data_IF_898649282466
#
_entry.id   IF_898649282466
#
_cell.length_a   1.000
_cell.length_b   1.000
_cell.length_c   1.000
_cell.angle_alpha   90.00
_cell.angle_beta   90.00
_cell.angle_gamma   90.00
#
_symmetry.space_group_name_H-M   'P 1'
#
loop_
_entity.id
_entity.type
_entity.pdbx_description
1 polymer ?
#
# COMPACT_ATOMS: atom_id res chain seq x y z
N UNK A 1 96.32 -19.61 8.34
CA UNK A 1 94.49 -20.24 8.14
C UNK A 1 93.86 -20.42 9.45
N UNK A 2 94.70 -20.69 10.61
CA UNK A 2 93.49 -21.43 11.82
C UNK A 2 92.85 -20.03 12.11
N UNK A 3 93.32 -18.29 12.54
CA UNK A 3 92.60 -16.84 12.85
C UNK A 3 91.31 -16.97 11.73
N UNK A 4 91.38 -16.80 10.46
CA UNK A 4 90.49 -16.57 9.78
C UNK A 4 89.03 -17.25 10.11
N UNK A 5 89.16 -18.77 10.16
CA UNK A 5 88.38 -19.87 10.26
C UNK A 5 87.79 -19.62 11.49
N UNK A 6 88.57 -19.08 12.93
CA UNK A 6 87.66 -18.74 14.08
C UNK A 6 86.92 -17.32 13.96
N UNK A 7 87.89 -16.50 13.32
CA UNK A 7 86.70 -15.30 13.02
C UNK A 7 85.46 -15.39 12.04
N UNK A 8 85.47 -16.16 11.40
CA UNK A 8 84.37 -16.37 10.43
C UNK A 8 82.95 -17.41 11.34
N UNK A 9 83.63 -18.93 12.03
CA UNK A 9 82.78 -19.38 13.71
C UNK A 9 82.06 -18.04 14.10
N UNK A 10 83.01 -17.23 14.64
CA UNK A 10 82.24 -15.80 15.54
C UNK A 10 81.02 -15.43 14.90
N UNK A 11 81.59 -14.67 13.55
CA UNK A 11 80.61 -14.03 13.22
C UNK A 11 79.61 -14.90 12.47
N UNK A 12 79.49 -16.00 11.71
CA UNK A 12 78.50 -17.02 12.29
C UNK A 12 77.78 -17.09 13.51
N UNK A 13 78.20 -17.34 14.50
CA UNK A 13 77.56 -17.38 15.48
C UNK A 13 76.79 -16.59 15.98
N UNK A 14 76.96 -14.52 15.83
CA UNK A 14 76.51 -13.41 15.78
C UNK A 14 75.28 -13.61 14.59
N UNK A 15 75.52 -14.00 13.76
CA UNK A 15 74.41 -13.78 12.79
C UNK A 15 73.18 -14.86 13.20
N UNK A 16 73.59 -16.11 13.79
CA UNK A 16 72.42 -17.33 14.48
C UNK A 16 71.86 -16.26 15.65
N UNK A 17 72.63 -16.03 16.05
CA UNK A 17 71.65 -15.10 17.87
C UNK A 17 70.84 -13.93 17.10
N UNK A 18 71.43 -13.03 16.35
CA UNK A 18 70.41 -12.19 15.30
C UNK A 18 69.24 -12.60 14.61
N UNK A 19 69.57 -14.02 14.02
CA UNK A 19 67.92 -14.01 13.80
C UNK A 19 67.52 -15.01 14.38
N UNK A 20 67.86 -15.50 15.74
CA UNK A 20 67.04 -16.22 16.88
C UNK A 20 66.31 -14.58 17.27
N UNK A 21 67.14 -13.83 17.19
CA UNK A 21 66.32 -13.14 18.14
C UNK A 21 65.34 -11.50 16.81
N UNK A 22 65.35 -11.73 16.09
CA UNK A 22 64.80 -11.53 14.54
C UNK A 22 63.25 -12.26 14.73
N UNK A 23 63.66 -13.55 14.93
CA UNK A 23 62.66 -14.34 14.71
C UNK A 23 61.41 -14.24 16.09
N UNK A 24 61.97 -14.57 17.03
CA UNK A 24 61.54 -14.08 18.20
C UNK A 24 60.37 -12.64 18.20
N UNK A 25 60.78 -11.85 17.66
CA UNK A 25 60.26 -10.82 17.71
C UNK A 25 59.38 -10.80 16.66
N UNK A 26 59.34 -11.63 15.60
CA UNK A 26 58.52 -11.62 14.74
C UNK A 26 57.55 -12.39 14.69
N UNK A 27 57.59 -13.42 15.98
CA UNK A 27 56.80 -15.01 16.20
C UNK A 27 55.76 -13.50 17.30
N UNK A 28 56.18 -12.74 18.21
CA UNK A 28 55.68 -11.93 19.26
C UNK A 28 54.71 -10.82 18.15
N UNK A 29 55.11 -10.18 17.05
CA UNK A 29 54.76 -9.46 16.76
C UNK A 29 52.89 -10.19 15.65
N UNK A 30 53.43 -11.67 15.23
CA UNK A 30 52.60 -12.09 14.37
C UNK A 30 51.25 -12.47 15.40
N UNK A 31 51.48 -12.38 16.94
CA UNK A 31 50.67 -12.94 17.97
C UNK A 31 49.59 -12.08 18.02
N UNK A 32 50.39 -10.52 18.15
CA UNK A 32 49.77 -9.59 18.71
C UNK A 32 48.98 -9.26 17.47
N UNK A 33 48.85 -9.40 16.03
CA UNK A 33 48.71 -9.15 15.16
C UNK A 33 46.88 -10.05 15.12
N UNK A 34 47.17 -11.35 15.01
CA UNK A 34 46.06 -12.16 15.44
C UNK A 34 45.04 -12.15 16.43
N UNK A 35 45.85 -11.38 18.08
CA UNK A 35 44.37 -11.51 19.03
C UNK A 35 44.22 -9.91 18.83
N UNK A 36 44.55 -9.04 18.27
CA UNK A 36 43.70 -7.89 17.35
C UNK A 36 42.82 -8.25 16.16
N UNK A 37 43.20 -8.73 15.26
CA UNK A 37 42.20 -9.11 14.46
C UNK A 37 41.29 -10.42 15.30
N UNK A 38 41.24 -11.08 16.17
CA UNK A 38 40.13 -12.19 16.90
C UNK A 38 39.08 -10.53 17.76
N UNK A 39 39.60 -9.78 18.24
CA UNK A 39 38.99 -8.69 18.80
C UNK A 39 38.35 -7.51 18.07
N UNK A 40 38.92 -7.08 16.64
CA UNK A 40 38.18 -6.42 15.49
C UNK A 40 36.63 -7.03 15.06
N UNK A 41 37.44 -8.28 15.18
CA UNK A 41 36.07 -9.58 14.12
C UNK A 41 35.24 -9.50 15.44
N UNK A 42 35.43 -9.48 17.08
CA UNK A 42 34.00 -9.84 17.79
C UNK A 42 33.23 -7.82 17.59
N UNK A 43 33.93 -7.33 17.63
CA UNK A 43 33.33 -5.88 17.64
C UNK A 43 32.33 -5.39 16.46
N UNK A 44 33.03 -6.03 15.29
CA UNK A 44 32.37 -6.33 13.86
C UNK A 44 31.10 -6.89 13.93
N UNK A 45 31.51 -8.25 15.19
CA UNK A 45 30.06 -9.32 15.30
C UNK A 45 28.87 -8.72 15.63
N UNK A 46 29.64 -7.51 17.08
CA UNK A 46 28.73 -7.12 18.17
C UNK A 46 27.46 -6.12 16.91
N UNK A 47 28.45 -4.92 16.66
CA UNK A 47 27.48 -4.28 15.58
C UNK A 47 26.48 -4.35 14.68
N UNK A 48 26.93 -5.63 14.52
CA UNK A 48 25.78 -6.40 12.96
C UNK A 48 25.00 -7.00 14.08
N UNK A 49 25.18 -7.72 14.64
CA UNK A 49 24.10 -8.16 15.90
C UNK A 49 22.86 -7.13 16.33
N UNK A 50 23.61 -5.75 16.86
CA UNK A 50 22.53 -4.65 17.18
C UNK A 50 22.15 -4.53 16.24
N UNK A 51 22.41 -4.15 14.91
CA UNK A 51 21.73 -3.94 13.90
C UNK A 51 20.75 -4.42 13.78
N UNK A 52 21.01 -5.79 13.37
CA UNK A 52 20.08 -6.66 12.97
C UNK A 52 18.86 -6.64 14.19
N UNK A 53 19.18 -6.74 15.69
CA UNK A 53 17.81 -6.50 16.56
C UNK A 53 17.12 -5.21 16.05
N UNK A 54 17.77 -4.47 15.51
CA UNK A 54 17.35 -2.75 15.62
C UNK A 54 16.32 -3.07 14.62
N UNK A 55 16.71 -3.64 13.55
CA UNK A 55 15.90 -3.82 12.29
C UNK A 55 14.73 -4.49 12.49
N UNK A 56 15.09 -5.47 12.86
CA UNK A 56 14.08 -6.66 13.51
C UNK A 56 12.69 -5.97 14.60
N UNK A 57 13.29 -5.24 15.05
CA UNK A 57 12.38 -4.37 16.21
C UNK A 57 11.67 -3.40 15.06
N UNK A 58 12.19 -2.47 14.40
CA UNK A 58 11.65 -1.57 13.24
C UNK A 58 10.37 -2.15 12.64
N UNK A 59 10.72 -3.39 12.10
CA UNK A 59 9.67 -4.35 11.31
C UNK A 59 8.54 -4.67 12.03
N UNK A 60 8.87 -4.97 13.28
CA UNK A 60 7.59 -5.89 14.18
C UNK A 60 6.74 -4.22 13.85
N UNK A 61 7.34 -3.30 14.44
CA UNK A 61 6.19 -1.61 15.15
C UNK A 61 5.95 -1.95 13.67
N UNK A 62 6.55 -1.77 11.98
CA UNK A 62 5.74 -1.38 11.26
C UNK A 62 4.85 -2.37 11.24
N UNK A 63 4.92 -3.60 11.00
CA UNK A 63 3.63 -4.28 11.34
C UNK A 63 2.66 -4.36 11.39
N UNK A 64 3.39 -3.86 12.97
CA UNK A 64 1.65 -3.99 13.98
C UNK A 64 0.75 -2.50 13.86
N UNK A 65 1.52 -1.37 13.36
CA UNK A 65 0.94 -0.23 12.89
C UNK A 65 0.38 -0.75 11.37
N UNK A 66 0.61 -1.62 10.43
CA UNK A 66 0.09 -1.56 9.29
C UNK A 66 -1.07 -2.23 9.44
N UNK A 67 -1.08 -3.39 10.27
CA UNK A 67 -2.40 -4.13 11.04
C UNK A 67 -3.29 -3.18 11.42
N UNK A 68 -3.30 -2.17 12.29
CA UNK A 68 -3.65 -1.53 13.35
C UNK A 68 -4.63 -0.62 12.05
N UNK A 69 -3.68 0.07 10.87
CA UNK A 69 -4.32 0.77 9.80
C UNK A 69 -5.09 0.15 8.85
N UNK A 70 -5.08 -1.33 9.02
CA UNK A 70 -5.73 -2.00 7.98
C UNK A 70 -7.41 -2.25 8.78
N UNK A 71 -7.18 -2.73 9.95
CA UNK A 71 -8.57 -2.88 10.85
C UNK A 71 -9.33 -1.31 10.57
N UNK A 72 -8.43 -0.46 10.87
CA UNK A 72 -9.50 1.19 10.41
C UNK A 72 -10.34 1.32 9.23
N UNK A 73 -9.69 0.86 8.25
CA UNK A 73 -10.01 1.08 6.91
C UNK A 73 -11.31 -0.56 6.47
N UNK A 74 -10.39 -1.31 7.01
CA UNK A 74 -11.92 -2.21 7.28
C UNK A 74 -13.47 -1.82 7.51
N UNK A 75 -13.19 -1.78 8.55
CA UNK A 75 -14.23 -0.66 9.57
C UNK A 75 -15.39 0.34 8.66
N UNK A 76 -13.79 0.80 8.24
CA UNK A 76 -14.76 2.26 7.48
C UNK A 76 -15.16 1.51 6.23
N UNK A 77 -14.84 0.68 5.57
CA UNK A 77 -15.69 0.05 4.72
C UNK A 77 -16.86 -0.07 5.03
N UNK A 78 -17.08 -1.49 5.98
CA UNK A 78 -18.10 -1.76 6.50
C UNK A 78 -19.88 -0.52 6.69
N UNK A 79 -18.84 0.41 7.31
CA UNK A 79 -19.52 1.80 8.06
C UNK A 79 -20.29 2.79 6.51
N UNK A 80 -18.94 2.65 5.37
CA UNK A 80 -19.93 2.77 3.86
C UNK A 80 -20.94 1.98 3.45
N UNK A 81 -20.94 0.93 3.49
CA UNK A 81 -21.48 -0.16 2.99
C UNK A 81 -22.92 -0.53 4.01
N UNK A 82 -22.88 0.00 5.12
CA UNK A 82 -24.27 -0.01 5.65
C UNK A 82 -25.02 1.60 5.81
N UNK A 83 -24.16 2.80 5.36
CA UNK A 83 -24.62 4.18 4.89
C UNK A 83 -25.80 3.84 3.68
N UNK A 84 -24.62 3.20 2.61
CA UNK A 84 -25.51 2.99 1.17
C UNK A 84 -26.47 2.29 1.06
N UNK A 85 -26.62 1.30 1.97
CA UNK A 85 -27.67 0.50 1.76
C UNK A 85 -28.89 1.11 2.91
N UNK A 86 -28.68 2.20 3.62
CA UNK A 86 -29.45 3.10 3.99
C UNK A 86 -30.28 3.66 3.78
N UNK A 87 -29.67 4.37 2.50
CA UNK A 87 -30.00 5.69 1.65
C UNK A 87 -30.73 4.93 0.56
N UNK A 88 -30.44 3.62 0.13
CA UNK A 88 -31.30 2.90 -0.87
C UNK A 88 -32.60 2.56 -0.51
N UNK A 89 -32.71 2.26 0.96
CA UNK A 89 -33.96 1.71 1.22
C UNK A 89 -34.67 3.53 1.54
N UNK A 90 -34.11 4.21 2.00
CA UNK A 90 -34.97 5.68 2.13
C UNK A 90 -34.89 6.06 0.83
N UNK A 91 -34.43 5.80 -0.83
CA UNK A 91 -34.61 6.17 -1.63
C UNK A 91 -35.93 5.28 -2.44
N UNK A 92 -36.18 3.81 -1.71
CA UNK A 92 -37.30 3.37 -2.54
C UNK A 92 -38.51 3.62 -1.68
N UNK A 93 -38.50 4.31 -0.36
CA UNK A 93 -39.67 4.94 0.14
C UNK A 93 -40.25 5.90 -0.69
N UNK A 94 -39.39 6.85 -0.62
CA UNK A 94 -39.35 8.29 -2.13
C UNK A 94 -39.94 7.97 -2.97
N UNK A 95 -39.70 6.84 -3.19
CA UNK A 95 -40.35 6.27 -4.99
C UNK A 95 -41.73 5.87 -4.91
N UNK A 96 -41.93 5.32 -3.43
CA UNK A 96 -43.10 4.78 -3.33
C UNK A 96 -44.18 6.07 -3.14
N UNK A 97 -43.89 6.54 -2.34
CA UNK A 97 -44.41 7.96 -2.14
C UNK A 97 -45.34 8.90 -3.32
N UNK A 98 -43.74 9.16 -4.08
CA UNK A 98 -43.81 9.87 -5.64
C UNK A 98 -44.62 9.66 -6.36
N UNK A 99 -44.95 7.91 -6.39
CA UNK A 99 -46.05 7.14 -7.08
C UNK A 99 -47.14 7.55 -6.32
N UNK A 100 -47.56 7.32 -5.80
CA UNK A 100 -48.64 7.66 -4.83
C UNK A 100 -49.58 8.79 -5.17
N UNK A 101 -48.71 9.73 -5.11
CA UNK A 101 -48.85 11.57 -5.23
C UNK A 101 -49.04 11.54 -6.41
N UNK A 102 -48.65 10.40 -7.91
CA UNK A 102 -48.60 10.92 -8.96
C UNK A 102 -49.88 10.67 -9.84
N UNK A 103 -50.48 9.16 -8.59
CA UNK A 103 -51.22 9.01 -9.38
C UNK A 103 -52.90 9.43 -8.36
N UNK A 104 -52.60 10.25 -7.37
CA UNK A 104 -53.91 11.13 -6.93
C UNK A 104 -54.01 11.92 -7.80
N UNK A 105 -52.67 12.90 -8.34
CA UNK A 105 -52.58 14.01 -9.67
C UNK A 105 -53.39 13.86 -10.65
N UNK A 106 -53.21 12.37 -11.07
CA UNK A 106 -53.93 11.98 -12.23
C UNK A 106 -54.99 11.94 -11.73
N UNK A 107 -56.06 11.46 -11.41
CA UNK A 107 -57.17 11.25 -10.39
C UNK A 107 -57.84 12.96 -10.65
N UNK A 108 -57.36 13.90 -9.87
CA UNK A 108 -57.40 14.73 -9.48
C UNK A 108 -57.94 15.83 -10.85
N UNK A 109 -56.46 15.57 -11.76
CA UNK A 109 -56.86 16.11 -13.05
C UNK A 109 -58.14 15.51 -14.29
N UNK A 110 -58.05 14.12 -14.20
CA UNK A 110 -59.23 13.78 -14.67
C UNK A 110 -60.87 14.09 -14.34
N UNK A 111 -61.04 14.17 -12.68
CA UNK A 111 -62.20 14.87 -12.13
C UNK A 111 -62.33 16.13 -12.43
N UNK A 112 -61.30 17.20 -12.98
CA UNK A 112 -61.09 18.49 -13.53
C UNK A 112 -61.89 18.61 -14.99
N UNK A 113 -61.35 17.52 -15.46
CA UNK A 113 -61.81 17.75 -17.16
C UNK A 113 -63.09 17.28 -17.20
N UNK A 114 -63.72 16.84 -16.14
CA UNK A 114 -65.13 16.26 -16.40
C UNK A 114 -65.85 17.32 -15.77
N UNK A 115 -65.45 17.89 -14.86
CA UNK A 115 -66.25 19.16 -14.46
C UNK A 115 -65.92 20.43 -15.13
N UNK A 116 -65.47 20.92 -16.29
CA UNK A 116 -65.33 22.10 -17.36
C UNK A 116 -66.59 21.95 -18.10
N UNK A 117 -67.52 20.55 -18.32
CA UNK A 117 -68.61 20.93 -18.96
C UNK A 117 -69.99 21.10 -18.38
N UNK A 118 -70.70 21.68 -17.16
CA UNK A 118 -71.02 22.27 -16.68
C UNK A 118 -71.14 23.45 -15.71
N UNK A 119 -71.93 24.72 -16.76
CA UNK A 119 -71.97 25.81 -16.09
C UNK A 119 -72.75 26.25 -14.84
N UNK A 120 -72.39 26.67 -14.01
CA UNK A 120 -73.48 27.40 -12.71
C UNK A 120 -73.23 27.88 -11.69
N UNK A 121 -73.64 28.68 -11.08
CA UNK A 121 -73.54 30.01 -10.08
C UNK A 121 -72.32 29.31 -8.77
N UNK A 122 -72.93 27.89 -8.07
CA UNK A 122 -72.11 27.45 -7.29
C UNK A 122 -70.78 27.61 -7.56
N UNK A 123 -70.12 27.29 -8.77
CA UNK A 123 -68.84 27.49 -9.31
C UNK A 123 -67.82 28.59 -8.58
N UNK A 124 -68.02 29.70 -8.59
CA UNK A 124 -66.98 30.49 -8.17
C UNK A 124 -66.91 30.62 -7.15
N UNK A 125 -67.40 29.91 -5.91
CA UNK A 125 -67.06 29.37 -4.46
C UNK A 125 -66.08 28.16 -4.45
N UNK A 126 -66.07 27.13 -5.07
CA UNK A 126 -65.72 25.77 -5.35
C UNK A 126 -64.30 26.33 -6.22
N UNK A 127 -64.71 27.67 -7.20
CA UNK A 127 -63.40 27.98 -7.58
C UNK A 127 -62.41 28.88 -7.18
N UNK A 128 -63.17 29.65 -5.94
CA UNK A 128 -61.99 30.15 -5.37
C UNK A 128 -61.48 29.24 -3.90
N UNK A 129 -61.69 28.31 -3.70
CA UNK A 129 -61.44 27.42 -2.94
C UNK A 129 -60.23 26.36 -3.72
N UNK A 130 -60.65 26.01 -4.77
CA UNK A 130 -59.92 25.36 -5.89
C UNK A 130 -58.56 26.03 -6.19
N UNK A 131 -58.77 27.00 -6.58
CA UNK A 131 -57.72 28.44 -7.01
C UNK A 131 -56.47 28.50 -5.40
N UNK A 132 -56.84 28.50 -4.02
CA UNK A 132 -56.75 28.61 -2.76
C UNK A 132 -55.55 27.51 -2.61
N UNK A 133 -56.13 25.89 -3.18
CA UNK A 133 -55.61 24.63 -3.57
C UNK A 133 -54.39 24.49 -4.50
N UNK A 134 -54.73 25.16 -5.47
CA UNK A 134 -53.88 25.20 -6.56
C UNK A 134 -52.52 26.11 -6.51
N UNK A 135 -52.93 27.11 -5.63
CA UNK A 135 -51.69 28.44 -4.55
C UNK A 135 -50.64 27.42 -4.03
N UNK A 136 -51.53 26.69 -3.15
CA UNK A 136 -50.34 26.23 -2.05
C UNK A 136 -49.83 24.78 -2.96
N UNK A 137 -50.41 24.23 -3.44
CA UNK A 137 -49.95 23.22 -4.50
C UNK A 137 -48.86 23.93 -5.18
N UNK A 138 -48.41 24.77 -5.62
CA UNK A 138 -47.47 25.69 -6.82
C UNK A 138 -46.52 25.99 -5.66
N UNK A 139 -47.07 26.61 -4.34
CA UNK A 139 -45.82 26.99 -3.32
C UNK A 139 -44.47 25.69 -3.37
N UNK A 140 -45.82 24.38 -2.57
CA UNK A 140 -45.04 23.55 -2.27
C UNK A 140 -44.36 22.73 -3.27
N UNK A 141 -44.68 22.82 -5.04
CA UNK A 141 -43.80 22.92 -5.62
C UNK A 141 -42.27 23.14 -5.76
N UNK A 142 -42.62 24.37 -5.66
CA UNK A 142 -41.65 25.35 -5.63
C UNK A 142 -40.31 25.07 -4.71
N UNK A 143 -41.22 24.92 -3.29
CA UNK A 143 -40.43 24.53 -1.94
C UNK A 143 -39.61 23.21 -2.33
N UNK A 144 -40.39 22.46 -3.11
CA UNK A 144 -39.61 21.16 -3.52
C UNK A 144 -38.52 20.72 -4.78
N UNK A 145 -38.44 21.89 -5.51
CA UNK A 145 -37.36 22.48 -6.50
C UNK A 145 -36.36 22.87 -6.16
N UNK A 146 -36.86 23.49 -4.99
CA UNK A 146 -35.53 24.02 -3.94
C UNK A 146 -34.76 22.80 -3.36
N UNK A 147 -35.67 22.51 -2.43
CA UNK A 147 -34.88 21.16 -1.84
C UNK A 147 -33.94 20.58 -3.33
N UNK A 148 -34.68 20.16 -4.15
CA UNK A 148 -33.82 18.99 -5.16
C UNK A 148 -32.88 19.58 -5.79
N UNK A 149 -32.66 21.31 -6.03
CA UNK A 149 -31.44 21.86 -6.74
C UNK A 149 -30.75 22.26 -5.17
N UNK A 150 -30.67 21.82 -3.88
CA UNK A 150 -29.96 22.61 -2.84
C UNK A 150 -29.30 20.88 -2.85
N UNK A 151 -29.87 19.56 -3.20
CA UNK A 151 -29.43 18.26 -2.44
C UNK A 151 -28.48 18.04 -4.24
N UNK A 152 -28.87 18.73 -5.10
CA UNK A 152 -27.93 18.62 -6.36
C UNK A 152 -26.70 19.27 -6.10
N UNK A 153 -26.33 20.58 -5.22
CA UNK A 153 -25.44 21.02 -4.97
C UNK A 153 -24.72 20.95 -3.81
N UNK A 154 -25.30 19.97 -2.83
CA UNK A 154 -24.55 19.40 -2.01
C UNK A 154 -24.10 18.21 -2.60
N UNK A 155 -24.36 17.41 -3.35
CA UNK A 155 -23.92 16.37 -3.82
C UNK A 155 -22.85 16.60 -4.92
N UNK A 156 -22.86 17.83 -5.73
CA UNK A 156 -21.73 18.33 -6.44
C UNK A 156 -20.19 18.41 -5.12
N UNK A 157 -21.00 19.32 -4.71
CA UNK A 157 -19.45 19.69 -3.47
C UNK A 157 -18.83 18.43 -2.61
N UNK A 158 -19.96 17.33 -2.15
CA UNK A 158 -19.73 16.16 -1.53
C UNK A 158 -18.63 15.57 -2.48
N UNK A 159 -18.87 15.25 -4.23
CA UNK A 159 -18.01 14.65 -5.06
C UNK A 159 -16.37 15.66 -4.80
N UNK A 160 -16.38 17.44 -4.99
CA UNK A 160 -15.51 17.84 -5.45
C UNK A 160 -14.51 17.97 -3.97
N UNK A 161 -15.24 17.70 -2.85
CA UNK A 161 -14.38 17.73 -1.52
C UNK A 161 -13.87 16.28 -1.38
N UNK A 162 -14.78 15.18 -1.83
CA UNK A 162 -13.81 13.54 -1.60
C UNK A 162 -12.82 13.42 -2.82
N UNK A 163 -12.72 14.07 -4.03
CA UNK A 163 -12.01 14.55 -4.94
C UNK A 163 -10.96 15.02 -4.19
N UNK A 164 -10.70 16.26 -3.65
CA UNK A 164 -9.60 17.06 -3.20
C UNK A 164 -9.21 15.98 -2.31
N UNK A 165 -9.73 15.50 -1.34
CA UNK A 165 -9.42 14.88 -0.30
C UNK A 165 -8.97 13.28 -0.62
N UNK A 166 -8.68 12.73 -2.18
CA UNK A 166 -8.46 12.05 -2.73
C UNK A 166 -7.04 12.32 -3.22
N UNK A 167 -6.89 13.71 -3.88
CA UNK A 167 -5.99 13.72 -4.37
C UNK A 167 -4.67 14.47 -2.96
N UNK A 168 -5.21 15.30 -2.44
CA UNK A 168 -4.38 15.37 -1.29
C UNK A 168 -3.82 13.86 -0.32
N UNK A 169 -4.67 12.70 -0.55
CA UNK A 169 -4.29 11.08 -0.08
C UNK A 169 -3.52 10.65 -0.95
N UNK A 170 -3.62 10.92 -1.88
CA UNK A 170 -2.81 10.45 -3.27
C UNK A 170 -1.36 11.37 -3.20
N UNK A 171 -1.04 12.40 -2.65
CA UNK A 171 0.08 13.41 -2.46
C UNK A 171 0.66 12.88 -1.40
N UNK A 172 -0.09 12.66 -0.70
CA UNK A 172 0.61 12.15 1.22
C UNK A 172 1.08 10.65 0.97
N UNK A 173 0.32 9.59 -0.19
CA UNK A 173 0.93 8.50 -0.52
C UNK A 173 2.55 8.50 -1.60
N UNK A 174 2.36 9.75 -2.17
CA UNK A 174 3.27 10.05 -2.93
C UNK A 174 4.46 11.09 -2.23
N UNK A 175 4.70 10.67 -1.02
CA UNK A 175 5.17 11.61 -0.03
C UNK A 175 6.81 11.18 -0.72
N UNK A 176 7.65 11.64 -1.29
CA UNK A 176 8.60 12.47 -1.16
C UNK A 176 9.85 11.63 -0.12
N UNK A 177 11.03 11.16 -1.25
CA UNK A 177 12.13 10.92 -0.23
C UNK A 177 12.59 12.48 0.33
N UNK A 178 12.43 12.17 1.92
CA UNK A 178 12.45 13.29 2.51
C UNK A 178 14.40 13.76 2.46
N UNK A 179 14.48 15.13 1.57
CA UNK A 179 15.98 15.18 1.81
C UNK A 179 16.38 15.51 3.19
N UNK A 180 15.81 15.68 3.99
CA UNK A 180 16.30 16.37 5.41
C UNK A 180 16.36 14.53 7.02
N UNK A 181 16.00 13.24 5.67
CA UNK A 181 15.90 12.40 6.43
C UNK A 181 17.37 11.81 7.18
N UNK A 182 17.60 11.71 8.69
CA UNK A 182 18.59 11.58 9.09
C UNK A 182 19.31 10.41 9.10
N UNK A 183 18.86 9.22 8.08
CA UNK A 183 19.63 8.23 7.75
C UNK A 183 20.18 8.56 6.13
N UNK A 184 19.57 9.09 5.38
CA UNK A 184 19.92 9.57 3.95
C UNK A 184 21.36 10.73 4.35
N UNK A 185 20.66 11.28 4.99
CA UNK A 185 21.62 12.51 5.21
C UNK A 185 23.14 11.81 6.11
N UNK A 186 22.82 11.32 6.67
CA UNK A 186 24.31 10.40 7.39
C UNK A 186 24.61 9.53 6.52
N UNK A 187 23.73 8.61 5.64
CA UNK A 187 24.24 7.84 4.58
C UNK A 187 25.27 8.65 3.69
N UNK A 188 24.84 9.92 3.45
CA UNK A 188 25.97 10.99 2.26
C UNK A 188 26.68 11.25 3.06
N UNK A 189 26.91 11.32 4.17
CA UNK A 189 28.53 12.00 4.98
C UNK A 189 28.90 10.88 5.11
N UNK A 190 28.78 9.55 5.30
CA UNK A 190 29.48 8.48 5.46
C UNK A 190 30.07 7.23 4.07
N UNK A 191 29.29 7.76 3.01
CA UNK A 191 29.66 6.78 1.86
C UNK A 191 29.42 7.40 0.88
N UNK A 192 29.13 9.26 1.00
CA UNK A 192 29.26 9.88 -0.48
C UNK A 192 27.79 10.01 -1.40
N UNK A 193 28.20 11.16 -2.40
CA UNK A 193 26.55 11.64 -3.18
C UNK A 193 26.25 10.85 -3.85
N UNK A 194 27.36 9.69 -4.13
CA UNK A 194 27.47 8.69 -5.31
C UNK A 194 26.35 7.30 -4.51
N UNK A 195 26.18 6.96 -3.49
CA UNK A 195 25.84 6.12 -2.80
C UNK A 195 24.32 6.52 -2.86
N UNK A 196 24.49 8.04 -1.72
CA UNK A 196 23.15 8.63 -2.02
C UNK A 196 21.78 8.74 -3.08
N UNK A 197 22.31 8.77 -3.92
CA UNK A 197 22.06 9.13 -5.41
C UNK A 197 21.39 7.77 -5.66
N UNK A 198 21.83 6.78 -5.74
CA UNK A 198 22.05 5.64 -6.09
C UNK A 198 20.90 4.63 -5.09
N UNK A 199 20.90 5.16 -3.93
CA UNK A 199 19.88 4.55 -2.86
C UNK A 199 18.68 5.81 -3.10
N UNK A 200 18.57 6.80 -3.10
CA UNK A 200 17.45 7.48 -3.76
C UNK A 200 16.70 7.05 -5.08
N UNK A 201 17.42 7.01 -6.01
CA UNK A 201 17.08 6.66 -7.16
C UNK A 201 16.17 5.13 -7.08
N UNK A 202 16.97 3.87 -6.43
CA UNK A 202 15.94 2.79 -5.64
C UNK A 202 14.94 2.76 -5.06
N UNK A 203 14.83 3.85 -4.21
CA UNK A 203 13.74 4.24 -2.99
C UNK A 203 12.81 4.63 -4.43
N UNK A 204 12.78 5.77 -4.83
CA UNK A 204 11.92 6.27 -6.16
C UNK A 204 11.60 5.48 -7.21
N UNK A 205 12.01 4.34 -7.50
CA UNK A 205 11.57 3.29 -8.74
C UNK A 205 10.95 2.29 -7.82
N UNK A 206 10.93 2.23 -6.89
CA UNK A 206 10.03 1.18 -6.23
C UNK A 206 8.81 1.57 -5.48
N UNK A 207 8.91 2.78 -5.31
CA UNK A 207 7.65 3.62 -5.20
C UNK A 207 6.87 4.00 -6.58
N UNK A 208 7.45 4.21 -7.44
CA UNK A 208 7.04 3.85 -8.91
C UNK A 208 6.49 2.50 -9.31
N UNK A 209 6.72 1.67 -8.91
CA UNK A 209 6.75 0.21 -9.74
C UNK A 209 5.86 -0.58 -8.80
N UNK A 210 5.53 0.11 -7.14
CA UNK A 210 4.40 -0.38 -6.18
C UNK A 210 4.68 0.38 -4.66
N UNK A 211 3.68 1.45 -5.05
CA UNK A 211 3.65 2.67 -3.96
C UNK A 211 3.13 2.01 -2.95
N UNK A 212 2.19 0.98 -2.96
CA UNK A 212 1.36 0.36 -1.62
C UNK A 212 2.66 -0.41 -0.99
N UNK A 213 2.80 -0.98 -1.94
CA UNK A 213 3.86 -2.44 -1.27
C UNK A 213 5.40 -2.39 -0.65
N UNK A 214 6.10 -1.66 -1.44
CA UNK A 214 7.10 -1.26 -1.06
C UNK A 214 8.08 -2.30 -1.00
N UNK A 215 7.60 -3.95 -1.58
CA UNK A 215 8.58 -4.98 -1.50
C UNK A 215 8.66 -5.82 -3.41
N UNK A 216 9.94 -6.04 -3.42
CA UNK A 216 10.25 -6.84 -4.54
C UNK A 216 9.21 -8.08 -5.05
N UNK A 217 8.43 -7.59 -5.98
CA UNK A 217 7.59 -8.84 -6.45
C UNK A 217 8.29 -9.92 -7.37
N UNK A 218 7.82 -11.39 -6.45
CA UNK A 218 8.52 -12.07 -7.63
C UNK A 218 7.41 -12.51 -8.72
N UNK A 219 8.37 -12.19 -9.66
CA UNK A 219 7.01 -13.01 -10.62
C UNK A 219 7.89 -13.85 -11.72
N UNK A 220 6.56 -14.98 -12.13
CA UNK A 220 6.74 -15.96 -12.83
C UNK A 220 7.44 -16.11 -14.55
N UNK A 221 8.90 -16.14 -14.92
CA UNK A 221 9.38 -16.19 -15.86
C UNK A 221 9.31 -17.28 -16.88
N UNK A 222 9.23 -16.89 -18.15
CA UNK A 222 8.74 -18.21 -19.13
C UNK A 222 10.48 -18.04 -19.67
N UNK A 223 11.28 -18.28 -19.42
CA UNK A 223 12.78 -19.18 -20.41
C UNK A 223 12.53 -19.37 -21.89
N UNK A 224 11.62 -19.83 -22.12
CA UNK A 224 11.80 -20.21 -23.63
C UNK A 224 11.52 -18.89 -24.54
N UNK A 225 10.62 -17.81 -24.05
CA UNK A 225 10.18 -16.50 -24.72
C UNK A 225 10.74 -15.69 -24.21
N UNK A 226 11.94 -15.71 -23.04
CA UNK A 226 12.59 -14.26 -22.60
C UNK A 226 11.73 -13.43 -22.13
N UNK A 227 10.18 -13.90 -21.47
CA UNK A 227 9.69 -13.01 -20.96
C UNK A 227 8.85 -13.42 -19.46
N UNK A 228 8.08 -12.65 -19.00
CA UNK A 228 7.36 -13.01 -18.04
C UNK A 228 6.15 -13.87 -18.52
N UNK A 229 5.85 -14.82 -17.89
CA UNK A 229 5.02 -16.03 -17.97
C UNK A 229 3.64 -15.34 -17.88
N UNK A 230 2.42 -15.49 -19.01
CA UNK A 230 1.13 -15.69 -18.52
C UNK A 230 0.51 -16.03 -18.03
N UNK A 231 -0.64 -15.99 -17.09
CA UNK A 231 -1.43 -17.11 -16.66
C UNK A 231 -1.76 -17.74 -17.22
N UNK A 232 -1.96 -17.96 -18.29
CA UNK A 232 -1.99 -19.08 -19.26
C UNK A 232 -1.48 -20.28 -18.97
N UNK A 233 0.17 -19.95 -19.03
CA UNK A 233 1.11 -20.65 -19.34
C UNK A 233 1.53 -21.54 -18.00
N UNK A 234 1.27 -20.45 -16.79
CA UNK A 234 1.16 -20.71 -15.19
C UNK A 234 0.53 -21.89 -15.17
N UNK A 235 -1.07 -22.21 -15.66
CA UNK A 235 -2.00 -22.77 -15.08
C UNK A 235 -2.17 -24.01 -15.89
N UNK A 236 -1.28 -23.85 -16.97
CA UNK A 236 -0.86 -24.84 -17.81
C UNK A 236 0.15 -25.49 -17.61
N UNK A 237 1.17 -25.08 -16.87
CA UNK A 237 2.08 -25.54 -16.03
C UNK A 237 1.68 -26.53 -14.66
N UNK A 238 0.68 -25.55 -14.25
CA UNK A 238 0.28 -26.43 -12.54
C UNK A 238 -0.39 -27.66 -13.08
N UNK A 239 -1.22 -27.85 -13.69
CA UNK A 239 -2.11 -28.22 -14.54
C UNK A 239 -1.66 -29.94 -14.90
N UNK A 240 -0.49 -29.52 -15.79
CA UNK A 240 0.13 -30.93 -16.03
C UNK A 240 1.54 -31.14 -14.90
N UNK A 241 1.63 -30.58 -13.82
CA UNK A 241 2.18 -31.32 -12.77
C UNK A 241 1.31 -32.07 -11.74
N UNK A 242 0.05 -31.35 -11.91
CA UNK A 242 -0.91 -32.19 -10.97
C UNK A 242 -1.81 -33.66 -12.02
N UNK A 243 -1.35 -33.76 -13.14
CA UNK A 243 -1.85 -35.30 -14.00
C UNK A 243 -0.48 -35.92 -13.67
N UNK A 244 0.70 -35.66 -13.71
CA UNK A 244 1.85 -36.25 -13.34
C UNK A 244 1.76 -37.30 -12.02
N UNK A 245 1.52 -36.15 -11.09
CA UNK A 245 1.09 -36.52 -9.61
C UNK A 245 0.05 -37.75 -9.46
N UNK A 246 -1.14 -37.48 -10.32
CA UNK A 246 -2.36 -38.54 -10.22
C UNK A 246 -1.70 -39.54 -10.97
N UNK A 247 -0.92 -39.59 -11.65
CA UNK A 247 -0.90 -41.22 -12.82
C UNK A 247 0.48 -41.93 -11.78
N UNK A 248 1.46 -41.01 -10.95
CA UNK A 248 1.83 -41.87 -9.98
C UNK A 248 1.19 -42.92 -8.83
N UNK A 249 0.19 -42.24 -8.07
CA UNK A 249 -0.85 -42.77 -7.46
C UNK A 249 -1.53 -44.10 -7.43
N UNK A 250 -1.75 -43.85 -9.34
CA UNK A 250 -2.48 -45.38 -9.40
C UNK A 250 -1.63 -46.82 -9.91
N UNK A 251 -0.34 -46.02 -10.21
CA UNK A 251 0.65 -47.05 -10.72
C UNK A 251 1.47 -47.82 -8.49
N UNK A 252 1.04 -47.51 -7.94
CA UNK A 252 1.46 -48.00 -6.83
C UNK A 252 0.55 -48.89 -6.32
N UNK A 253 -0.71 -49.25 -6.81
CA UNK A 253 -1.76 -49.85 -6.57
C UNK A 253 -1.78 -51.72 -7.09
N UNK A 254 -1.06 -51.85 -7.67
CA UNK A 254 -0.72 -53.11 -8.31
C UNK A 254 0.49 -53.43 -8.66
N UNK A 255 0.62 -53.80 -7.38
CA UNK A 255 2.29 -54.52 -7.07
C UNK A 255 1.96 -55.50 -6.12
N UNK A 256 1.16 -56.91 -6.49
CA UNK A 256 1.21 -57.89 -5.16
C UNK A 256 2.44 -59.09 -5.61
#
# INVERSE_FOLDING_TARGET
MGNLALEMLEEMGSKCDELSIALNRAKDEKDKLYERYIKDMMKMQCIRDDIALSLSQENENFRSELESRKKVLDNQAEELERREAQINIEKQYLNFAKRELMRKLDSVEGKFSELNNTEDENNSKVQQEMEALRKELKETIEEMEHVVTLNQTLMVMERRTNHELQEARQALIDEIIDENDEKLTALKFEWGETVYDAVSMALSEVNEYNASGRYAVSELWNFKEERKASLKEVIQYILKQLKSLKGSKRRRSYTY
#
